data_IF_414165560614
#
_entry.id   IF_414165560614
#
_cell.length_a   1.000
_cell.length_b   1.000
_cell.length_c   1.000
_cell.angle_alpha   90.00
_cell.angle_beta   90.00
_cell.angle_gamma   90.00
#
_symmetry.space_group_name_H-M   'P 1'
#
loop_
_entity.id
_entity.type
_entity.pdbx_description
1 polymer ?
#
# COMPACT_ATOMS: atom_id res chain seq x y z
N UNK A 1 5.49 -6.83 -12.12
CA UNK A 1 5.25 -6.87 -10.49
C UNK A 1 3.94 -7.17 -9.70
N UNK A 2 3.60 -8.15 -9.23
CA UNK A 2 2.14 -8.55 -8.79
C UNK A 2 1.93 -7.77 -7.79
N UNK A 3 0.62 -7.14 -7.53
CA UNK A 3 0.02 -6.03 -6.42
C UNK A 3 -0.69 -6.26 -5.80
N UNK A 4 -0.54 -6.19 -4.53
CA UNK A 4 -1.84 -6.31 -3.34
C UNK A 4 -1.99 -4.86 -3.01
N UNK A 5 -3.19 -4.59 -2.59
CA UNK A 5 -3.83 -3.57 -1.37
C UNK A 5 -3.76 -3.41 -0.35
N UNK A 6 -2.82 -2.56 0.72
CA UNK A 6 -2.54 -2.36 1.62
C UNK A 6 -3.04 -1.78 2.69
N UNK A 7 -3.98 -2.36 3.58
CA UNK A 7 -4.83 -2.44 4.87
C UNK A 7 -3.70 -1.39 5.82
N UNK A 8 -4.27 -0.52 6.18
CA UNK A 8 -3.39 0.67 7.03
C UNK A 8 -3.67 0.05 8.41
N UNK A 9 -2.88 -0.27 9.71
CA UNK A 9 -2.48 -0.17 10.86
C UNK A 9 -3.38 0.80 11.48
N UNK A 10 -2.83 0.76 13.19
CA UNK A 10 -2.70 2.27 13.48
C UNK A 10 -1.14 3.11 13.70
N UNK A 11 0.04 2.24 13.37
CA UNK A 11 1.21 2.73 13.27
C UNK A 11 1.87 3.85 12.94
N UNK A 12 1.10 3.88 11.52
CA UNK A 12 0.68 5.78 11.00
C UNK A 12 0.16 6.64 11.51
N UNK A 13 -0.61 6.55 13.08
CA UNK A 13 -0.93 7.64 14.19
C UNK A 13 -0.09 8.21 15.06
N UNK A 14 1.83 7.53 14.83
CA UNK A 14 2.60 7.52 15.79
C UNK A 14 3.68 8.70 14.77
N UNK A 15 3.38 9.77 15.29
CA UNK A 15 4.27 11.16 14.77
C UNK A 15 6.05 10.70 15.02
N UNK A 16 6.69 10.21 13.85
CA UNK A 16 8.27 9.95 13.66
C UNK A 16 8.76 10.85 14.15
N UNK A 17 8.79 11.99 14.41
CA UNK A 17 9.76 12.67 15.48
C UNK A 17 9.50 12.83 16.67
N UNK A 18 8.07 12.66 16.98
CA UNK A 18 7.88 12.36 18.51
C UNK A 18 8.12 11.50 19.17
N UNK A 19 7.84 10.32 18.44
CA UNK A 19 7.10 8.91 19.20
C UNK A 19 6.01 9.00 19.76
N UNK A 20 5.66 9.76 19.71
CA UNK A 20 3.75 10.27 20.45
C UNK A 20 2.61 9.93 19.47
N UNK A 21 1.61 8.94 19.70
CA UNK A 21 0.37 8.50 18.86
C UNK A 21 -0.52 9.67 19.16
N UNK A 22 -0.83 10.03 18.14
CA UNK A 22 -2.12 11.12 18.04
C UNK A 22 -3.28 10.40 18.71
N UNK A 23 -3.55 11.81 19.86
CA UNK A 23 -4.73 11.20 20.53
C UNK A 23 -5.97 10.89 19.74
N UNK A 24 -6.12 11.80 18.58
CA UNK A 24 -7.12 11.65 17.97
C UNK A 24 -7.27 10.15 16.70
N UNK A 25 -6.15 9.83 16.56
CA UNK A 25 -5.66 8.37 15.94
C UNK A 25 -6.09 9.10 14.51
N UNK A 26 -5.32 10.10 14.02
CA UNK A 26 -5.25 10.54 12.72
C UNK A 26 -4.00 10.06 12.01
N UNK A 27 -3.51 9.62 10.95
CA UNK A 27 -4.75 9.50 9.98
C UNK A 27 -5.49 8.39 9.46
N UNK A 28 -6.29 7.92 10.69
CA UNK A 28 -6.28 6.35 10.64
C UNK A 28 -7.80 6.76 10.90
N UNK A 29 -8.97 7.60 11.27
CA UNK A 29 -9.87 7.78 11.15
C UNK A 29 -10.13 8.73 10.17
N UNK A 30 -9.32 9.85 9.79
CA UNK A 30 -9.79 10.20 7.84
C UNK A 30 -9.49 9.05 6.89
N UNK A 31 -8.89 8.49 7.21
CA UNK A 31 -8.51 7.37 5.70
C UNK A 31 -9.28 6.50 5.96
N UNK A 32 -10.78 5.82 7.04
CA UNK A 32 -11.43 5.34 6.77
C UNK A 32 -12.96 5.98 6.76
N UNK A 33 -12.90 7.23 7.07
CA UNK A 33 -14.08 7.88 6.21
C UNK A 33 -14.03 7.69 4.77
N UNK A 34 -13.17 7.72 4.06
CA UNK A 34 -13.24 7.50 1.92
C UNK A 34 -12.27 6.22 1.57
N UNK A 35 -11.68 5.54 2.54
CA UNK A 35 -11.06 4.44 2.14
C UNK A 35 -11.09 3.15 2.59
N UNK A 36 -12.36 2.58 3.06
CA UNK A 36 -12.92 1.82 3.30
C UNK A 36 -13.87 0.82 1.97
N UNK A 37 -13.05 -0.13 1.95
CA UNK A 37 -14.20 -1.27 0.76
C UNK A 37 -14.62 -1.98 1.89
N UNK A 38 -15.45 -2.37 2.28
CA UNK A 38 -16.10 -3.31 3.52
C UNK A 38 -16.48 -4.65 3.19
N UNK A 39 -16.82 -4.91 1.77
CA UNK A 39 -17.11 -6.05 1.56
C UNK A 39 -15.77 -6.94 1.25
N UNK A 40 -14.63 -6.30 1.16
CA UNK A 40 -13.17 -7.08 0.93
C UNK A 40 -12.42 -6.90 2.05
N UNK A 41 -11.85 -6.15 2.77
CA UNK A 41 -10.89 -5.08 3.68
C UNK A 41 -12.21 -5.15 4.85
N UNK A 42 -13.11 -5.47 5.28
CA UNK A 42 -13.69 -5.02 6.45
C UNK A 42 -13.87 -3.49 7.20
N UNK A 43 -12.97 -3.18 8.20
CA UNK A 43 -12.92 -1.91 8.79
C UNK A 43 -11.46 -1.29 8.49
N UNK A 44 -10.68 -2.33 7.76
CA UNK A 44 -9.46 -1.66 7.49
C UNK A 44 -9.19 -0.69 6.27
N UNK A 45 -8.76 0.48 6.40
CA UNK A 45 -8.68 1.63 5.55
C UNK A 45 -7.85 0.74 4.46
N UNK A 46 -7.67 1.55 2.84
CA UNK A 46 -6.72 0.68 2.23
C UNK A 46 -5.99 1.88 1.96
N UNK A 47 -4.47 1.79 1.76
CA UNK A 47 -3.27 2.81 1.70
C UNK A 47 -2.27 2.51 1.13
N UNK A 48 -1.77 2.63 -0.17
CA UNK A 48 -0.33 2.14 -0.97
C UNK A 48 -0.44 0.64 -1.17
N UNK A 49 0.26 0.01 -1.87
CA UNK A 49 0.18 -0.98 -3.15
C UNK A 49 1.50 -1.83 -2.52
N UNK A 50 1.29 -2.94 -1.96
CA UNK A 50 2.63 -3.92 -1.78
C UNK A 50 2.73 -4.55 -3.08
N UNK A 51 4.01 -4.45 -3.41
CA UNK A 51 4.14 -4.62 -4.67
C UNK A 51 5.93 -5.98 -4.38
N UNK A 52 5.86 -7.39 -5.58
CA UNK A 52 6.99 -8.15 -5.20
C UNK A 52 7.86 -8.10 -6.43
N UNK A 53 8.97 -7.77 -6.64
CA UNK A 53 9.81 -8.00 -7.49
C UNK A 53 9.32 -8.95 -8.80
N UNK A 54 9.46 -9.03 -9.83
CA UNK A 54 8.86 -10.42 -10.58
C UNK A 54 9.49 -10.72 -11.54
N UNK A 55 11.20 -9.91 -12.12
CA UNK A 55 11.82 -10.55 -12.48
C UNK A 55 13.47 -10.88 -11.39
N UNK A 56 13.46 -12.20 -11.76
CA UNK A 56 14.18 -12.58 -10.96
C UNK A 56 15.25 -13.85 -11.80
N UNK A 57 14.74 -13.43 -13.06
CA UNK A 57 15.69 -14.43 -14.25
C UNK A 57 17.21 -13.80 -14.27
N UNK A 58 17.67 -12.72 -13.60
CA UNK A 58 19.27 -12.71 -13.13
C UNK A 58 19.13 -13.03 -11.77
N UNK A 59 20.30 -13.73 -11.50
CA UNK A 59 20.72 -13.71 -10.01
C UNK A 59 20.94 -12.86 -9.09
N UNK A 60 20.74 -10.82 -9.53
CA UNK A 60 20.87 -10.26 -8.78
C UNK A 60 19.82 -9.29 -9.69
N UNK A 61 19.13 -8.60 -8.22
CA UNK A 61 18.04 -8.08 -8.67
C UNK A 61 18.49 -6.23 -9.18
N UNK A 62 17.49 -5.83 -10.11
CA UNK A 62 17.86 -4.29 -10.57
C UNK A 62 18.19 -3.40 -9.29
N UNK A 63 18.53 -2.00 -10.14
CA UNK A 63 18.83 -0.60 -9.11
C UNK A 63 17.82 0.17 -9.59
N UNK A 64 16.98 0.81 -8.76
CA UNK A 64 15.81 2.36 -8.87
C UNK A 64 16.40 3.48 -8.44
N UNK A 65 16.38 4.63 -9.30
CA UNK A 65 16.56 5.66 -8.44
C UNK A 65 15.30 6.80 -8.74
N UNK A 66 15.84 8.01 -7.67
CA UNK A 66 14.66 9.25 -8.10
C UNK A 66 14.76 9.38 -9.59
N UNK A 67 13.68 9.80 -10.22
CA UNK A 67 13.61 10.15 -11.77
C UNK A 67 13.85 9.43 -12.67
N UNK A 68 13.62 7.58 -12.32
CA UNK A 68 13.60 6.72 -13.22
C UNK A 68 12.25 6.99 -13.43
N UNK A 69 12.14 6.90 -14.82
CA UNK A 69 10.43 6.84 -15.63
C UNK A 69 9.88 5.26 -15.13
N UNK A 70 8.54 5.45 -14.72
CA UNK A 70 7.75 4.07 -14.58
C UNK A 70 6.51 3.59 -15.57
N UNK A 71 6.88 2.47 -16.07
CA UNK A 71 5.86 1.70 -17.39
C UNK A 71 5.44 1.12 -16.63
N UNK A 72 3.85 0.49 -16.93
CA UNK A 72 2.76 -0.32 -16.60
C UNK A 72 3.27 -1.23 -17.93
N UNK A 73 3.68 -2.04 -17.83
CA UNK A 73 4.03 -3.22 -18.58
C UNK A 73 2.77 -4.33 -18.58
N UNK A 74 2.30 -4.54 -17.55
CA UNK A 74 0.36 -5.33 -18.19
C UNK A 74 -0.22 -4.82 -16.58
N UNK A 75 -1.25 -3.97 -17.24
CA UNK A 75 -2.38 -4.02 -16.28
C UNK A 75 -3.26 -5.62 -16.53
N UNK A 76 -2.73 -5.94 -15.04
CA UNK A 76 -3.94 -7.28 -14.69
C UNK A 76 -4.83 -6.97 -13.36
N UNK A 77 -6.30 -6.88 -13.49
CA UNK A 77 -6.96 -6.78 -12.36
C UNK A 77 -6.43 -7.22 -10.71
N UNK A 78 -6.95 -6.43 -9.68
CA UNK A 78 -6.34 -6.70 -8.97
C UNK A 78 -6.85 -8.47 -8.42
N UNK A 79 -6.17 -8.80 -7.62
CA UNK A 79 -6.48 -10.04 -7.14
C UNK A 79 -8.14 -11.02 -7.27
N UNK A 80 -8.69 -9.98 -6.42
CA UNK A 80 -10.20 -9.74 -5.73
C UNK A 80 -10.94 -9.52 -6.64
N UNK A 81 -10.45 -9.15 -7.89
CA UNK A 81 -11.67 -8.16 -8.85
C UNK A 81 -11.82 -9.31 -10.20
N UNK A 82 -10.84 -10.16 -9.77
CA UNK A 82 -11.35 -11.10 -10.58
C UNK A 82 -12.25 -12.62 -9.86
N UNK A 83 -13.27 -12.04 -10.23
CA UNK A 83 -14.90 -12.46 -9.54
C UNK A 83 -15.36 -13.55 -11.17
#
# INVERSE_FOLDING_TARGET
MRRQQRQRCLLPTIDPQTGIKDPDLEPWKTLRSYRLKPEMYHDKALFGIDLAPTDTTKNVLGIIRVGDSIRIIKDEPDFWDKK
#
